data_IF_839718278757
#
_entry.id   IF_839718278757
#
_cell.length_a   1.000
_cell.length_b   1.000
_cell.length_c   1.000
_cell.angle_alpha   90.00
_cell.angle_beta   90.00
_cell.angle_gamma   90.00
#
_symmetry.space_group_name_H-M   'P 1'
#
loop_
_entity.id
_entity.type
_entity.pdbx_description
1 polymer ?
#
# COMPACT_ATOMS: atom_id res chain seq x y z
N UNK A 1 -2.11 -1.19 -2.06
CA UNK A 1 -1.90 -1.93 -2.36
C UNK A 1 -1.07 -3.79 -1.36
N UNK A 2 -2.67 -4.34 -1.21
CA UNK A 2 -2.00 -5.82 -0.41
C UNK A 2 -1.46 -6.64 -1.12
N UNK A 3 -0.78 -6.94 -1.45
CA UNK A 3 0.06 -8.11 -2.56
C UNK A 3 1.22 -8.80 -1.78
N UNK A 4 1.59 -9.69 -2.93
CA UNK A 4 3.35 -10.18 -2.29
C UNK A 4 4.27 -10.00 -3.64
N UNK A 5 4.94 -9.56 -3.10
CA UNK A 5 6.31 -9.93 -4.24
C UNK A 5 6.73 -11.45 -4.77
N UNK A 6 6.07 -11.67 -5.73
CA UNK A 6 6.34 -12.81 -6.64
C UNK A 6 7.59 -13.38 -7.49
N UNK A 7 8.30 -14.09 -7.11
CA UNK A 7 9.43 -14.54 -8.34
C UNK A 7 9.37 -15.37 -8.53
N UNK A 8 9.59 -15.73 -10.17
CA UNK A 8 9.60 -17.13 -10.72
C UNK A 8 11.32 -17.61 -11.02
N UNK A 9 11.34 -18.84 -10.63
CA UNK A 9 12.78 -19.45 -10.71
C UNK A 9 12.60 -20.67 -12.03
N UNK A 10 13.86 -20.36 -12.67
CA UNK A 10 13.96 -21.83 -13.42
C UNK A 10 14.77 -22.55 -12.90
N UNK A 11 15.18 -24.04 -13.41
CA UNK A 11 15.68 -25.10 -12.95
C UNK A 11 17.10 -24.66 -13.85
N UNK A 12 17.92 -24.73 -13.17
CA UNK A 12 19.05 -24.79 -14.28
C UNK A 12 19.85 -26.09 -14.41
N UNK A 13 19.14 -27.00 -14.41
CA UNK A 13 19.47 -28.69 -14.40
C UNK A 13 18.58 -28.98 -16.12
N UNK A 14 19.31 -28.83 -16.31
CA UNK A 14 18.61 -29.05 -18.56
C UNK A 14 17.38 -30.99 -18.08
N UNK A 15 18.34 -31.46 -17.22
CA UNK A 15 17.38 -32.97 -17.78
C UNK A 15 16.62 -33.35 -16.49
N UNK A 16 16.74 -32.38 -15.39
CA UNK A 16 15.97 -32.73 -13.81
C UNK A 16 14.70 -33.26 -13.92
N UNK A 17 13.71 -34.34 -13.30
CA UNK A 17 12.38 -34.37 -13.81
C UNK A 17 12.07 -33.35 -13.04
N UNK A 18 10.68 -32.85 -13.54
CA UNK A 18 9.73 -31.61 -12.97
C UNK A 18 8.89 -32.90 -11.75
N UNK A 19 9.12 -31.94 -10.30
CA UNK A 19 8.24 -32.55 -8.92
C UNK A 19 7.17 -32.06 -9.23
N UNK A 20 6.27 -31.54 -10.24
CA UNK A 20 5.08 -30.44 -10.23
C UNK A 20 4.45 -31.58 -11.50
N UNK A 21 2.76 -30.96 -11.04
CA UNK A 21 2.31 -31.33 -12.21
C UNK A 21 2.04 -30.83 -13.40
N UNK A 22 3.05 -30.00 -13.98
CA UNK A 22 3.36 -29.59 -15.18
C UNK A 22 4.92 -29.95 -15.58
N UNK A 23 5.03 -30.19 -16.82
CA UNK A 23 6.15 -30.75 -17.08
C UNK A 23 7.32 -29.74 -17.45
N UNK A 24 7.51 -28.53 -16.87
CA UNK A 24 8.74 -27.23 -16.87
C UNK A 24 9.16 -27.56 -14.94
N UNK A 25 10.16 -27.13 -15.42
CA UNK A 25 11.01 -27.18 -13.96
C UNK A 25 11.25 -25.26 -13.26
N UNK A 26 9.74 -24.50 -13.59
CA UNK A 26 9.54 -23.34 -12.93
C UNK A 26 9.12 -23.58 -11.30
N UNK A 27 9.72 -22.99 -10.29
CA UNK A 27 9.22 -22.61 -9.21
C UNK A 27 8.80 -21.11 -8.81
N UNK A 28 8.39 -20.63 -8.17
CA UNK A 28 8.03 -19.22 -7.46
C UNK A 28 8.11 -19.17 -5.95
N UNK A 29 8.18 -17.84 -5.81
CA UNK A 29 8.64 -17.74 -4.15
C UNK A 29 7.68 -16.42 -3.93
N UNK A 30 7.18 -16.10 -2.55
CA UNK A 30 6.75 -14.95 -2.18
C UNK A 30 7.53 -14.72 -1.55
N UNK A 31 7.76 -13.21 -1.21
CA UNK A 31 8.36 -12.06 -0.48
C UNK A 31 7.43 -11.72 0.34
N UNK A 32 6.65 -11.95 1.51
CA UNK A 32 5.56 -11.78 1.84
C UNK A 32 5.32 -9.95 2.65
N UNK A 33 6.60 -8.96 2.24
CA UNK A 33 5.81 -7.36 2.46
C UNK A 33 6.58 -7.32 1.32
N UNK A 34 5.37 -5.98 0.32
CA UNK A 34 5.26 -6.18 -0.29
C UNK A 34 5.83 -4.55 -0.81
N UNK A 35 6.10 -4.52 -2.27
CA UNK A 35 6.51 -3.28 -3.13
C UNK A 35 4.52 -2.92 -3.28
N UNK A 36 4.46 -1.80 -2.85
CA UNK A 36 2.72 -0.90 -2.91
C UNK A 36 2.29 -0.99 -2.00
N UNK A 37 2.72 -1.23 -0.78
CA UNK A 37 2.29 -0.64 0.56
C UNK A 37 2.34 0.83 0.75
N UNK A 38 1.43 1.57 0.80
CA UNK A 38 1.85 2.72 1.82
C UNK A 38 2.61 2.97 2.98
N UNK A 39 3.87 3.06 2.89
CA UNK A 39 4.12 2.97 4.12
C UNK A 39 3.88 4.32 5.14
N UNK A 40 3.40 5.30 5.10
CA UNK A 40 2.24 5.90 5.46
C UNK A 40 1.20 5.42 6.04
N UNK A 41 0.24 4.59 5.46
CA UNK A 41 -0.89 3.87 5.84
C UNK A 41 -0.45 3.03 6.64
N UNK A 42 0.76 2.21 6.43
CA UNK A 42 1.16 1.31 7.31
C UNK A 42 1.49 1.22 9.05
N UNK A 43 2.41 2.71 8.97
CA UNK A 43 2.85 3.52 9.72
C UNK A 43 1.55 3.72 11.11
N UNK A 44 -0.10 4.30 10.16
CA UNK A 44 -1.05 4.90 10.62
C UNK A 44 -1.36 3.72 11.53
N UNK A 45 -1.93 2.25 10.93
CA UNK A 45 -2.08 1.36 11.24
C UNK A 45 -1.32 0.89 12.48
N UNK A 46 0.23 1.15 13.07
CA UNK A 46 1.26 0.83 13.98
C UNK A 46 0.64 1.49 14.65
N UNK A 47 0.22 2.89 14.67
CA UNK A 47 0.55 3.84 15.82
C UNK A 47 -1.43 3.67 16.13
N UNK A 48 -2.19 2.73 15.71
CA UNK A 48 -3.62 1.83 15.94
C UNK A 48 -4.75 3.30 15.25
N UNK A 49 -4.16 4.23 14.36
CA UNK A 49 -4.81 4.73 13.19
C UNK A 49 -5.74 4.34 12.53
N UNK A 50 -7.03 5.05 12.23
CA UNK A 50 -7.83 4.56 11.16
C UNK A 50 -7.41 4.54 9.80
N UNK A 51 -7.24 3.51 9.00
CA UNK A 51 -6.50 3.60 7.40
C UNK A 51 -8.15 3.61 6.70
N UNK A 52 -9.19 2.80 6.60
CA UNK A 52 -9.94 2.58 5.70
C UNK A 52 -11.21 3.42 6.38
N UNK A 53 -11.80 4.59 5.17
CA UNK A 53 -12.29 5.76 5.09
C UNK A 53 -12.56 6.13 3.44
N UNK A 54 -13.73 6.59 3.82
CA UNK A 54 -13.96 7.28 2.43
C UNK A 54 -13.18 8.68 1.93
N UNK A 55 -12.51 9.10 2.78
CA UNK A 55 -10.91 9.92 3.19
C UNK A 55 -10.48 9.65 3.86
N UNK A 56 -9.03 10.57 3.44
CA UNK A 56 -7.92 10.04 4.45
C UNK A 56 -7.08 11.15 4.02
N UNK A 57 -6.33 11.87 5.08
CA UNK A 57 -5.02 12.67 4.83
C UNK A 57 -4.00 11.78 6.11
N UNK A 58 -2.52 11.96 5.94
CA UNK A 58 -1.95 11.90 6.44
C UNK A 58 -0.53 11.98 6.01
N UNK A 59 0.25 12.53 6.88
CA UNK A 59 1.30 13.11 6.68
C UNK A 59 2.35 11.95 7.52
N UNK A 60 3.67 12.23 7.20
CA UNK A 60 4.88 11.75 7.70
C UNK A 60 6.14 12.43 7.65
N UNK A 61 6.76 12.65 8.77
CA UNK A 61 7.98 13.41 8.81
C UNK A 61 9.21 12.60 9.38
N UNK A 62 10.39 13.19 9.42
CA UNK A 62 11.40 12.72 10.82
C UNK A 62 12.08 11.27 10.13
N UNK A 63 11.47 10.41 9.36
CA UNK A 63 11.62 8.78 9.50
C UNK A 63 13.17 8.79 9.25
N UNK A 64 14.00 7.96 10.31
CA UNK A 64 15.05 7.91 10.33
C UNK A 64 16.35 8.51 10.93
N UNK A 65 15.09 9.78 10.94
CA UNK A 65 16.20 11.03 10.96
C UNK A 65 16.52 11.76 12.83
N UNK A 66 17.08 11.60 13.46
CA UNK A 66 17.38 11.76 14.88
C UNK A 66 17.72 13.56 15.06
N UNK A 67 17.98 13.60 14.16
CA UNK A 67 18.13 15.26 14.13
C UNK A 67 16.75 16.01 13.44
N UNK A 68 15.89 15.46 13.65
CA UNK A 68 14.61 16.48 12.79
C UNK A 68 13.85 15.74 14.02
N UNK A 69 13.68 16.59 15.03
CA UNK A 69 12.11 16.07 16.22
C UNK A 69 11.24 17.68 15.96
N UNK A 70 10.94 17.96 14.75
CA UNK A 70 10.06 19.03 15.04
C UNK A 70 8.68 18.16 15.17
N UNK A 71 7.54 19.50 15.14
CA UNK A 71 6.55 19.16 15.92
C UNK A 71 5.66 19.39 14.01
N UNK A 72 5.03 18.66 13.04
CA UNK A 72 4.43 18.73 11.98
C UNK A 72 2.81 18.29 12.28
N UNK A 73 2.16 19.34 12.16
CA UNK A 73 0.36 19.37 12.17
C UNK A 73 -0.26 19.10 11.05
N UNK A 74 -0.93 17.95 10.93
CA UNK A 74 -1.86 17.99 9.87
C UNK A 74 -3.43 18.56 10.04
N UNK A 75 -3.52 19.35 9.25
CA UNK A 75 -4.88 20.18 9.26
C UNK A 75 -5.90 19.98 8.33
N UNK A 76 -7.16 19.89 8.72
CA UNK A 76 -8.26 19.92 7.30
C UNK A 76 -9.21 21.06 7.62
N UNK A 77 -9.77 21.81 6.79
CA UNK A 77 -10.95 22.51 6.73
C UNK A 77 -12.02 22.42 5.69
N UNK A 78 -13.54 21.58 6.76
CA UNK A 78 -14.34 21.41 5.76
C UNK A 78 -15.07 22.20 5.13
N UNK A 79 -15.76 22.08 4.24
CA UNK A 79 -17.12 23.04 3.94
C UNK A 79 -18.13 24.08 4.76
N UNK A 80 -17.89 23.66 5.53
CA UNK A 80 -18.32 24.77 6.98
C UNK A 80 -17.49 25.97 7.73
N UNK A 81 -16.48 25.30 7.17
CA UNK A 81 -15.38 26.33 7.27
C UNK A 81 -14.57 25.11 9.30
N UNK A 82 -15.18 24.11 9.50
CA UNK A 82 -15.10 23.39 10.81
C UNK A 82 -13.52 23.17 10.17
N UNK A 83 -12.67 23.32 10.83
CA UNK A 83 -11.36 22.96 10.93
C UNK A 83 -10.96 21.63 12.09
N UNK A 84 -10.42 21.09 11.80
CA UNK A 84 -9.97 19.28 12.21
C UNK A 84 -8.66 19.45 12.10
N UNK A 85 -7.60 19.14 13.68
CA UNK A 85 -6.05 18.84 13.68
C UNK A 85 -6.15 19.05 15.41
N UNK A 86 -5.05 19.35 16.11
CA UNK A 86 -4.62 19.14 17.36
C UNK A 86 -5.28 19.55 18.04
N UNK A 87 -5.70 20.66 17.97
CA UNK A 87 -6.21 21.54 19.31
C UNK A 87 -7.98 21.53 18.91
N UNK A 88 -8.59 21.22 17.84
CA UNK A 88 -10.04 20.70 17.43
C UNK A 88 -9.77 19.27 16.29
N UNK A 89 -9.55 18.20 17.35
CA UNK A 89 -9.34 16.99 16.72
C UNK A 89 -10.60 16.24 16.35
N UNK A 90 -12.01 16.58 16.42
CA UNK A 90 -13.49 16.46 16.04
C UNK A 90 -14.46 17.13 16.59
N UNK A 91 -15.26 16.98 14.91
CA UNK A 91 -16.91 17.99 15.43
C UNK A 91 -17.57 17.51 16.70
N UNK A 92 -17.59 18.47 17.54
CA UNK A 92 -18.70 17.79 18.70
C UNK A 92 -20.26 18.57 17.92
N UNK A 93 -21.21 18.03 17.64
CA UNK A 93 -22.55 18.27 17.35
C UNK A 93 -23.11 19.06 18.88
N UNK A 94 -23.46 20.07 18.80
CA UNK A 94 -24.79 20.59 19.82
C UNK A 94 -25.76 19.66 20.47
N UNK A 95 -25.95 18.19 21.52
CA UNK A 95 -26.55 18.01 21.60
C UNK A 95 -26.60 16.18 21.45
N UNK A 96 -25.97 15.76 21.06
CA UNK A 96 -25.39 14.53 20.74
C UNK A 96 -24.28 13.84 22.07
N UNK A 97 -24.33 13.37 22.54
CA UNK A 97 -22.93 12.59 23.17
C UNK A 97 -22.11 11.74 22.21
N UNK A 98 -22.29 11.23 21.19
CA UNK A 98 -21.74 10.66 20.05
C UNK A 98 -20.74 11.85 19.20
N UNK A 99 -19.98 11.73 18.94
CA UNK A 99 -19.03 12.14 17.42
C UNK A 99 -19.65 12.44 16.23
N UNK A 100 -19.82 13.07 16.10
CA UNK A 100 -20.44 13.00 14.76
C UNK A 100 -19.57 12.30 13.86
N UNK A 101 -20.18 11.35 13.07
CA UNK A 101 -19.45 10.55 12.34
C UNK A 101 -19.39 11.20 10.71
N UNK A 102 -19.71 12.85 10.82
CA UNK A 102 -19.99 13.24 9.54
C UNK A 102 -18.60 14.50 9.69
N UNK A 103 -17.85 14.32 10.31
CA UNK A 103 -16.43 15.14 10.11
C UNK A 103 -15.41 14.21 10.05
N UNK A 104 -14.45 14.78 9.64
CA UNK A 104 -13.35 13.82 9.90
C UNK A 104 -12.39 14.40 11.14
N UNK A 105 -11.57 13.39 11.32
CA UNK A 105 -11.59 13.01 12.66
C UNK A 105 -9.92 12.73 12.87
N UNK A 106 -9.17 13.58 13.43
CA UNK A 106 -7.73 13.45 13.69
C UNK A 106 -7.54 12.01 14.48
N UNK A 107 -7.16 11.27 14.44
CA UNK A 107 -6.72 9.99 15.31
C UNK A 107 -5.58 9.70 15.52
N UNK A 108 -4.66 10.12 15.02
CA UNK A 108 -2.81 10.23 15.78
C UNK A 108 -2.82 11.49 15.77
N UNK A 109 -1.74 11.87 16.71
CA UNK A 109 -1.06 13.42 16.90
C UNK A 109 0.34 12.83 17.52
N UNK A 110 1.25 13.16 17.22
CA UNK A 110 2.43 12.81 17.31
C UNK A 110 3.55 14.26 17.57
N UNK A 111 3.74 14.63 18.60
CA UNK A 111 4.37 15.73 18.63
C UNK A 111 6.00 15.81 18.86
N UNK A 112 6.81 14.67 19.20
CA UNK A 112 8.00 14.56 19.23
C UNK A 112 8.69 13.33 18.92
N UNK A 113 8.51 13.50 17.82
CA UNK A 113 9.82 12.07 17.00
C UNK A 113 10.57 11.47 17.35
N UNK A 114 11.34 12.01 18.44
CA UNK A 114 12.51 11.60 19.02
C UNK A 114 12.24 10.31 20.28
N UNK A 115 11.07 10.96 20.98
CA UNK A 115 10.01 10.02 21.69
C UNK A 115 9.89 8.45 21.20
N UNK A 116 9.52 8.26 19.65
CA UNK A 116 9.47 6.65 19.38
C UNK A 116 10.81 6.62 18.40
N UNK A 117 11.95 6.91 18.77
CA UNK A 117 13.11 6.55 17.81
C UNK A 117 12.99 7.07 16.45
N UNK A 118 12.18 8.26 15.99
CA UNK A 118 12.01 9.01 14.31
C UNK A 118 11.66 7.63 14.00
N UNK A 119 10.54 6.80 14.59
CA UNK A 119 9.92 5.63 13.54
C UNK A 119 8.59 5.66 13.71
N UNK A 120 8.06 5.52 12.23
CA UNK A 120 6.77 5.97 12.09
C UNK A 120 6.00 7.12 12.74
N UNK A 121 6.82 8.23 12.36
CA UNK A 121 6.01 9.75 12.82
C UNK A 121 4.97 10.25 11.58
N UNK A 122 3.91 9.61 12.23
CA UNK A 122 2.85 9.92 11.11
C UNK A 122 1.47 10.69 12.31
N UNK A 123 1.17 11.51 11.74
CA UNK A 123 -0.32 12.15 11.83
C UNK A 123 -1.26 11.79 10.85
N UNK A 124 -2.64 11.55 11.13
CA UNK A 124 -3.47 11.16 10.13
C UNK A 124 -5.09 11.94 10.89
N UNK A 125 -5.70 11.96 9.26
CA UNK A 125 -6.80 12.85 9.95
C UNK A 125 -7.52 11.82 8.95
N UNK A 126 -9.15 11.33 9.31
CA UNK A 126 -9.69 10.54 8.42
C UNK A 126 -11.40 10.55 8.30
N UNK A 127 -12.25 10.65 7.56
CA UNK A 127 -13.69 10.05 7.49
C UNK A 127 -14.03 9.03 6.98
N UNK A 128 -14.58 8.56 7.74
CA UNK A 128 -14.70 7.40 7.71
C UNK A 128 -16.31 7.08 6.65
N UNK A 129 -17.37 7.64 6.39
CA UNK A 129 -18.00 7.50 5.48
C UNK A 129 -18.50 9.06 4.59
N UNK A 130 -18.03 8.62 3.66
CA UNK A 130 -18.40 10.03 2.52
C UNK A 130 -19.96 10.48 2.28
N UNK A 131 -21.31 9.40 2.50
CA UNK A 131 -22.67 10.23 2.80
C UNK A 131 -22.83 10.69 4.13
N UNK A 132 -21.76 10.85 4.91
CA UNK A 132 -22.34 11.58 6.01
C UNK A 132 -21.28 13.60 5.77
N UNK A 133 -20.61 13.37 4.94
CA UNK A 133 -19.86 14.28 4.75
C UNK A 133 -20.38 15.45 3.86
N UNK A 134 -20.47 16.58 3.90
CA UNK A 134 -21.46 17.70 3.03
C UNK A 134 -20.27 18.00 1.82
N UNK A 135 -21.42 17.88 0.99
CA UNK A 135 -20.74 18.48 -0.47
C UNK A 135 -20.07 19.67 -0.33
N UNK A 136 -19.07 20.01 -1.06
CA UNK A 136 -18.00 20.92 -1.01
C UNK A 136 -16.57 20.72 -1.04
N UNK A 137 -15.64 21.80 -1.03
CA UNK A 137 -14.46 21.67 -0.98
C UNK A 137 -13.72 21.81 0.46
N UNK A 138 -13.13 20.24 0.77
CA UNK A 138 -12.35 20.07 2.25
C UNK A 138 -10.82 20.82 1.62
N UNK A 139 -10.37 21.51 2.77
CA UNK A 139 -8.90 21.71 2.07
C UNK A 139 -7.97 21.33 3.37
N UNK A 140 -6.68 20.83 2.57
CA UNK A 140 -5.78 20.13 3.49
C UNK A 140 -4.49 20.72 3.45
N UNK A 141 -3.68 20.93 4.92
CA UNK A 141 -1.97 21.61 5.23
C UNK A 141 -1.67 20.95 6.13
N UNK A 142 -0.45 21.24 6.08
CA UNK A 142 0.62 20.79 6.89
C UNK A 142 1.02 22.37 7.49
N UNK A 143 0.69 22.05 9.22
CA UNK A 143 1.63 23.35 9.98
C UNK A 143 2.51 22.96 10.63
N UNK A 144 3.60 23.97 10.34
CA UNK A 144 4.82 23.76 11.37
C UNK A 144 4.45 24.45 12.88
N UNK A 145 3.86 23.49 14.07
CA UNK A 145 3.84 24.31 15.39
C UNK A 145 5.21 24.90 16.04
N UNK A 146 6.31 23.40 16.06
CA UNK A 146 7.36 23.59 16.56
C UNK A 146 8.30 22.86 15.45
N UNK A 147 9.48 24.55 15.05
CA UNK A 147 10.59 23.98 14.80
C UNK A 147 11.85 23.34 15.25
N UNK A 148 11.92 22.46 14.93
CA UNK A 148 13.12 21.39 15.73
C UNK A 148 13.82 20.45 14.80
N UNK A 149 14.23 21.41 13.63
CA UNK A 149 15.31 20.70 12.45
C UNK A 149 14.39 19.87 11.41
N UNK A 150 13.35 20.57 11.15
CA UNK A 150 12.23 20.38 9.97
C UNK A 150 12.90 20.04 8.77
N UNK A 151 12.89 18.96 8.02
CA UNK A 151 13.49 18.93 6.74
C UNK A 151 12.59 18.57 5.07
N UNK A 152 11.22 18.43 6.03
CA UNK A 152 9.95 18.19 5.28
C UNK A 152 9.21 17.37 6.16
N UNK A 153 8.09 17.10 4.78
CA UNK A 153 6.97 15.52 5.30
C UNK A 153 6.81 14.95 3.69
N UNK A 154 6.17 13.91 4.10
CA UNK A 154 5.42 13.17 3.04
C UNK A 154 4.38 13.37 3.30
N UNK A 155 3.51 12.96 2.38
CA UNK A 155 1.89 13.16 2.96
C UNK A 155 1.15 12.16 1.48
N UNK A 156 -0.17 12.01 2.15
CA UNK A 156 -0.70 11.23 1.50
C UNK A 156 -2.14 11.58 1.55
N UNK A 157 -3.28 11.44 -0.16
CA UNK A 157 -4.31 11.52 0.41
C UNK A 157 -5.47 10.33 -0.06
N UNK A 158 -5.90 9.79 0.14
CA UNK A 158 -6.87 8.41 -0.27
C UNK A 158 -8.15 9.22 -0.35
N UNK A 159 -9.09 9.00 -1.21
CA UNK A 159 -10.43 9.53 -1.60
C UNK A 159 -11.24 8.40 -2.53
N UNK A 160 -12.01 7.36 -1.99
CA UNK A 160 -12.36 6.27 -2.79
C UNK A 160 -11.58 5.29 -2.78
N UNK A 161 -11.41 5.16 -4.62
CA UNK A 161 -10.21 4.02 -4.76
C UNK A 161 -8.73 4.76 -4.85
N UNK A 162 -8.60 6.06 -4.94
CA UNK A 162 -7.46 6.69 -5.68
C UNK A 162 -6.38 7.13 -4.36
N UNK A 163 -5.28 7.04 -4.24
CA UNK A 163 -4.52 7.21 -3.39
C UNK A 163 -3.65 8.31 -4.26
N UNK A 164 -3.38 9.25 -3.70
CA UNK A 164 -2.58 10.45 -4.24
C UNK A 164 -1.29 10.83 -2.78
N UNK A 165 -0.10 10.77 -3.85
CA UNK A 165 1.19 11.38 -2.78
C UNK A 165 1.93 12.35 -2.97
N UNK A 166 2.42 13.13 -1.70
CA UNK A 166 3.02 14.36 -2.13
C UNK A 166 4.46 14.24 -1.34
N UNK A 167 5.55 14.98 -2.10
CA UNK A 167 6.27 15.50 -1.23
C UNK A 167 6.85 16.76 -1.13
N UNK A 168 7.33 17.55 0.27
CA UNK A 168 7.89 18.67 0.39
C UNK A 168 9.00 18.37 1.12
N UNK A 169 10.02 18.30 0.15
CA UNK A 169 11.54 18.94 0.78
C UNK A 169 12.01 19.44 1.05
N UNK A 170 11.82 20.17 1.80
CA UNK A 170 12.17 22.13 2.25
C UNK A 170 12.11 21.79 3.66
N UNK A 171 12.63 22.94 4.72
CA UNK A 171 12.23 23.26 6.32
C UNK A 171 10.51 23.37 5.79
N UNK A 172 9.44 23.24 6.93
CA UNK A 172 7.65 23.86 6.77
C UNK A 172 8.52 25.06 7.28
N UNK A 173 7.16 26.06 7.02
CA UNK A 173 7.29 27.54 7.25
C UNK A 173 5.95 27.50 7.49
N UNK A 174 5.35 28.00 8.28
CA UNK A 174 3.89 27.79 8.82
C UNK A 174 2.84 26.74 7.85
N UNK A 175 2.20 27.63 6.98
CA UNK A 175 0.90 26.76 6.87
C UNK A 175 1.65 25.87 5.24
N UNK A 176 1.52 24.57 5.10
CA UNK A 176 1.84 24.63 3.65
C UNK A 176 0.92 23.09 2.97
N UNK A 177 -0.01 24.12 2.39
CA UNK A 177 -1.02 23.90 1.37
C UNK A 177 -0.84 22.67 0.64
N UNK A 178 -1.50 21.18 0.98
CA UNK A 178 -1.01 20.25 -0.29
C UNK A 178 -2.18 20.13 -1.33
N UNK A 179 -3.84 20.16 -0.61
CA UNK A 179 -4.51 19.98 -1.38
C UNK A 179 -5.85 20.46 -1.36
N UNK A 180 -6.98 20.26 -2.21
CA UNK A 180 -8.32 20.53 -2.16
C UNK A 180 -9.13 19.65 -2.39
N UNK A 181 -9.82 19.37 -1.77
CA UNK A 181 -10.83 17.90 -2.08
C UNK A 181 -11.96 18.28 -1.95
N UNK A 182 -12.84 18.20 -3.54
CA UNK A 182 -14.12 18.36 -3.19
C UNK A 182 -14.94 17.15 -3.76
N UNK A 183 -16.03 17.21 -2.50
CA UNK A 183 -16.99 15.91 -2.56
C UNK A 183 -18.01 16.39 -3.41
N UNK A 184 -18.65 16.31 -4.81
CA UNK A 184 -20.00 16.43 -4.75
C UNK A 184 -21.19 15.42 -5.69
N UNK A 185 -22.02 15.18 -4.93
CA UNK A 185 -23.25 13.97 -5.00
C UNK A 185 -22.51 12.62 -5.05
N UNK A 186 -21.37 12.31 -3.67
CA UNK A 186 -20.47 11.47 -3.68
C UNK A 186 -19.22 10.58 -4.40
N UNK A 187 -19.04 11.78 -5.03
CA UNK A 187 -17.92 11.84 -6.13
C UNK A 187 -16.99 12.76 -5.76
N UNK A 188 -15.36 12.44 -5.10
CA UNK A 188 -14.29 13.27 -5.18
C UNK A 188 -13.52 13.47 -6.08
N UNK A 189 -12.97 14.85 -6.09
CA UNK A 189 -12.25 15.55 -7.30
C UNK A 189 -11.32 16.14 -6.36
N UNK A 190 -10.09 15.84 -6.83
CA UNK A 190 -8.79 16.47 -6.18
C UNK A 190 -8.20 17.59 -6.89
N UNK A 191 -7.95 18.70 -6.49
CA UNK A 191 -7.41 19.70 -6.77
C UNK A 191 -5.74 20.19 -6.35
N UNK A 192 -4.86 19.49 -7.22
CA UNK A 192 -3.45 19.57 -6.36
C UNK A 192 -3.03 20.48 -5.57
N UNK A 193 -2.51 21.17 -4.54
CA UNK A 193 -1.59 22.75 -4.56
C UNK A 193 -0.44 22.23 -4.36
N UNK A 194 0.16 21.28 -3.96
CA UNK A 194 1.76 20.64 -3.69
C UNK A 194 1.71 19.65 -5.30
N UNK A 195 2.81 19.66 -6.24
CA UNK A 195 3.19 18.80 -7.23
C UNK A 195 2.99 17.38 -6.83
N UNK A 196 1.99 16.72 -7.24
CA UNK A 196 1.81 15.16 -6.87
C UNK A 196 3.04 14.44 -7.37
N UNK A 197 3.17 13.44 -6.30
CA UNK A 197 4.42 12.77 -6.61
C UNK A 197 3.90 11.12 -6.60
N UNK A 198 4.64 10.45 -7.92
CA UNK A 198 3.90 9.42 -8.19
C UNK A 198 4.15 8.16 -7.23
N UNK A 199 3.73 8.47 -6.32
CA UNK A 199 3.96 7.77 -4.72
C UNK A 199 4.84 7.17 -4.44
N UNK A 200 6.38 7.77 -4.41
CA UNK A 200 7.47 7.85 -3.51
C UNK A 200 7.81 6.38 -4.08
N UNK A 201 8.80 5.95 -4.75
CA UNK A 201 9.53 4.50 -4.69
C UNK A 201 9.24 3.72 -5.82
N UNK A 202 10.50 3.59 -6.30
CA UNK A 202 11.15 2.08 -7.04
C UNK A 202 11.47 1.48 -5.98
N UNK A 203 10.12 0.57 -5.63
CA UNK A 203 10.41 -0.50 -5.54
C UNK A 203 10.48 -1.63 -6.52
N UNK A 204 11.35 -2.14 -5.98
CA UNK A 204 11.85 -3.69 -7.04
C UNK A 204 11.59 -2.80 -8.65
N UNK A 205 12.03 -2.39 -8.67
CA UNK A 205 12.12 -1.83 -10.06
C UNK A 205 10.92 -1.12 -10.54
N UNK A 206 9.95 -0.81 -9.87
CA UNK A 206 8.49 -0.29 -9.83
C UNK A 206 8.33 0.68 -9.55
N UNK A 207 7.39 1.89 -10.33
CA UNK A 207 6.97 2.85 -9.63
C UNK A 207 5.63 2.34 -9.24
N UNK A 208 5.15 3.14 -7.79
CA UNK A 208 4.10 3.06 -7.60
C UNK A 208 2.59 3.50 -8.15
N UNK A 209 2.16 3.48 -8.15
CA UNK A 209 0.49 4.16 -8.58
C UNK A 209 0.29 4.11 -10.32
N UNK A 210 1.88 3.04 -10.98
CA UNK A 210 2.04 3.22 -12.51
C UNK A 210 1.38 1.71 -12.95
N UNK A 211 0.47 1.85 -14.27
CA UNK A 211 -0.06 1.02 -14.63
C UNK A 211 1.75 0.16 -14.90
N UNK A 212 2.48 -1.23 -15.09
CA UNK A 212 3.30 -1.98 -15.56
C UNK A 212 2.75 -3.16 -16.13
N UNK A 213 3.70 -3.40 -17.56
CA UNK A 213 3.02 -4.12 -18.21
C UNK A 213 3.53 -5.66 -17.81
N UNK A 214 2.12 -6.47 -18.06
CA UNK A 214 2.66 -7.85 -17.37
C UNK A 214 2.96 -8.60 -18.24
N UNK A 215 3.99 -9.61 -18.16
CA UNK A 215 4.91 -10.61 -19.15
C UNK A 215 4.01 -11.97 -18.87
N UNK A 216 3.60 -11.81 -17.64
CA UNK A 216 2.56 -13.24 -17.44
C UNK A 216 2.13 -13.53 -16.75
N UNK A 217 0.93 -14.15 -16.81
CA UNK A 217 -0.03 -14.60 -15.32
C UNK A 217 -0.28 -15.68 -15.26
N UNK A 218 0.55 -15.81 -14.04
CA UNK A 218 -0.26 -17.26 -13.47
C UNK A 218 -1.30 -17.40 -12.95
N UNK A 219 -2.06 -18.56 -12.52
CA UNK A 219 -3.41 -18.84 -11.96
C UNK A 219 -2.70 -20.10 -10.98
N UNK A 220 -2.70 -19.93 -9.70
CA UNK A 220 -2.60 -21.20 -8.96
C UNK A 220 -3.60 -21.54 -7.99
N UNK A 221 -4.51 -22.33 -8.13
CA UNK A 221 -5.28 -22.72 -6.96
C UNK A 221 -4.71 -23.70 -5.96
N UNK A 222 -4.88 -23.05 -5.03
CA UNK A 222 -4.55 -23.70 -3.77
C UNK A 222 -5.04 -25.52 -3.50
N UNK A 223 -5.35 -25.83 -3.99
CA UNK A 223 -5.87 -27.53 -3.41
C UNK A 223 -4.89 -27.92 -3.04
N UNK A 224 -5.06 -28.92 -1.97
CA UNK A 224 -4.97 -29.60 -1.21
C UNK A 224 -5.68 -30.59 -0.53
N UNK A 225 -6.22 -31.85 -1.78
CA UNK A 225 -7.23 -32.68 -0.91
C UNK A 225 -8.61 -32.59 -1.80
N UNK A 226 -9.08 -33.56 -1.73
CA UNK A 226 -10.08 -33.68 -2.60
C UNK A 226 -11.69 -32.59 -2.76
N UNK A 227 -11.61 -31.68 -1.82
CA UNK A 227 -12.58 -30.92 -1.21
C UNK A 227 -12.78 -29.71 -2.24
N UNK A 228 -11.87 -29.64 -3.27
CA UNK A 228 -11.78 -28.26 -3.76
C UNK A 228 -11.31 -26.67 -2.59
N UNK A 229 -11.36 -27.14 -1.66
CA UNK A 229 -11.47 -26.32 -0.29
C UNK A 229 -9.84 -25.30 -0.35
N UNK A 230 -9.57 -24.12 -1.37
CA UNK A 230 -8.03 -23.39 -1.35
C UNK A 230 -8.40 -22.26 -2.01
N UNK A 231 -7.56 -21.26 -1.74
CA UNK A 231 -7.32 -19.85 -1.87
C UNK A 231 -6.99 -20.25 -3.46
N UNK A 232 -7.03 -19.10 -4.50
CA UNK A 232 -7.37 -18.95 -5.53
C UNK A 232 -5.67 -17.78 -5.26
N UNK A 233 -4.44 -18.30 -6.15
CA UNK A 233 -3.42 -17.01 -6.48
C UNK A 233 -3.57 -16.64 -7.53
N UNK A 234 -3.45 -15.51 -7.93
CA UNK A 234 -3.30 -14.75 -8.94
C UNK A 234 -1.51 -14.16 -9.05
N UNK A 235 -0.64 -14.20 -9.33
CA UNK A 235 0.62 -13.91 -10.07
C UNK A 235 0.70 -12.80 -11.54
N UNK A 236 1.24 -11.99 -11.28
CA UNK A 236 1.56 -10.92 -12.07
C UNK A 236 2.98 -10.57 -12.51
N UNK A 237 3.16 -11.25 -13.23
CA UNK A 237 5.02 -11.11 -13.62
C UNK A 237 5.08 -10.37 -14.47
N UNK A 238 5.45 -8.98 -13.78
CA UNK A 238 5.88 -7.83 -14.56
C UNK A 238 7.12 -7.23 -15.31
N UNK A 239 6.84 -6.58 -16.19
CA UNK A 239 8.05 -5.40 -17.32
C UNK A 239 8.82 -5.09 -15.84
N UNK A 240 10.47 -4.85 -15.73
CA UNK A 240 10.88 -4.22 -14.87
C UNK A 240 11.37 -4.58 -13.81
N UNK A 241 10.24 -5.57 -13.45
CA UNK A 241 10.47 -5.99 -11.79
C UNK A 241 11.33 -6.58 -11.43
N UNK A 242 12.51 -6.20 -10.49
CA UNK A 242 13.35 -6.98 -10.18
C UNK A 242 13.47 -7.62 -8.34
N UNK A 243 13.58 -8.76 -8.53
CA UNK A 243 13.82 -9.24 -6.84
C UNK A 243 15.58 -8.95 -6.31
N UNK A 244 15.59 -7.51 -5.86
CA UNK A 244 16.82 -8.17 -5.16
C UNK A 244 17.55 -8.73 -4.33
N UNK A 245 16.64 -9.58 -3.33
CA UNK A 245 16.98 -10.62 -2.17
C UNK A 245 17.43 -11.69 -2.80
N UNK A 246 17.85 -13.02 -1.85
CA UNK A 246 17.99 -14.25 -1.61
C UNK A 246 16.83 -14.42 -2.07
N UNK A 247 16.23 -15.37 -2.98
CA UNK A 247 14.81 -15.91 -2.92
C UNK A 247 15.06 -17.36 -2.28
N UNK A 248 14.15 -18.00 -1.80
CA UNK A 248 13.84 -19.22 -0.90
C UNK A 248 13.62 -19.63 -1.89
N UNK A 249 13.95 -20.91 -2.02
CA UNK A 249 14.45 -21.94 -3.37
C UNK A 249 12.90 -22.48 -3.33
N UNK A 250 12.01 -22.59 -2.69
CA UNK A 250 10.75 -23.02 -2.79
C UNK A 250 9.61 -23.44 -2.18
N UNK A 251 8.56 -22.65 -2.59
CA UNK A 251 7.10 -22.89 -1.90
C UNK A 251 6.16 -23.42 -3.23
N UNK A 252 5.70 -24.65 -3.49
CA UNK A 252 4.83 -24.90 -5.02
C UNK A 252 3.67 -25.99 -4.07
N UNK A 253 2.38 -25.08 -4.15
CA UNK A 253 1.13 -25.65 -3.88
C UNK A 253 0.94 -26.98 -5.03
N UNK A 254 1.75 -26.66 -6.16
CA UNK A 254 1.06 -27.76 -7.14
C UNK A 254 1.88 -29.33 -7.21
N UNK A 255 2.19 -29.82 -6.08
CA UNK A 255 2.72 -30.69 -6.12
C UNK A 255 1.97 -32.03 -6.59
N UNK A 256 2.76 -33.07 -7.54
CA UNK A 256 2.18 -34.10 -7.64
C UNK A 256 1.45 -35.21 -6.23
N UNK A 257 0.21 -35.27 -6.58
CA UNK A 257 -0.28 -35.94 -5.61
C UNK A 257 0.44 -37.14 -4.66
N UNK A 258 1.20 -37.95 -4.99
CA UNK A 258 2.30 -38.69 -4.24
C UNK A 258 3.14 -37.54 -3.00
N UNK A 259 3.39 -36.15 -3.69
CA UNK A 259 4.48 -35.51 -2.74
C UNK A 259 3.55 -35.02 -1.78
N UNK A 260 2.14 -34.79 -1.64
CA UNK A 260 1.32 -34.10 -0.85
C UNK A 260 1.74 -34.34 0.73
N UNK A 261 2.01 -35.77 0.81
CA UNK A 261 2.10 -36.20 2.26
C UNK A 261 3.63 -35.35 2.59
N UNK A 262 4.48 -34.87 2.09
CA UNK A 262 6.09 -34.57 1.93
C UNK A 262 6.11 -32.92 1.90
N UNK A 263 4.72 -32.52 2.17
CA UNK A 263 4.72 -31.08 2.08
C UNK A 263 5.44 -29.87 3.30
N UNK A 264 5.41 -30.80 4.59
CA UNK A 264 5.67 -30.51 5.58
C UNK A 264 7.70 -30.11 5.75
N UNK A 265 7.96 -31.44 4.72
CA UNK A 265 9.29 -31.21 4.37
C UNK A 265 9.84 -30.49 3.36
N UNK A 266 9.35 -30.24 2.47
CA UNK A 266 9.61 -29.68 1.05
C UNK A 266 9.41 -28.02 1.42
N UNK A 267 8.65 -28.08 2.35
CA UNK A 267 8.42 -26.10 2.99
C UNK A 267 10.04 -26.14 3.67
N UNK A 268 10.39 -26.88 4.89
CA UNK A 268 11.72 -26.95 5.24
C UNK A 268 12.87 -27.04 4.41
N UNK A 269 12.72 -27.53 3.43
CA UNK A 269 13.96 -27.87 2.50
C UNK A 269 14.18 -26.30 1.77
N UNK A 270 12.98 -25.69 1.26
CA UNK A 270 12.90 -24.56 0.19
C UNK A 270 13.41 -23.17 1.26
N UNK A 271 12.51 -23.16 2.88
CA UNK A 271 13.51 -22.24 3.49
C UNK A 271 15.00 -22.24 3.66
N UNK A 272 15.55 -23.17 3.56
CA UNK A 272 16.45 -23.42 4.40
C UNK A 272 18.05 -22.99 2.94
N UNK A 273 17.36 -23.35 1.85
CA UNK A 273 18.06 -23.16 0.58
C UNK A 273 17.76 -21.57 0.09
N UNK A 274 18.70 -21.27 -0.24
CA UNK A 274 18.57 -19.79 -0.80
C UNK A 274 19.15 -19.43 -2.24
N UNK A 275 18.36 -18.84 -2.99
CA UNK A 275 18.96 -19.10 -4.84
C UNK A 275 19.39 -17.45 -4.69
N UNK A 276 20.84 -17.59 -4.91
CA UNK A 276 20.85 -16.19 -5.64
C UNK A 276 20.17 -15.27 -6.35
N UNK A 277 20.29 -14.11 -6.48
CA UNK A 277 19.46 -13.46 -6.95
C UNK A 277 20.51 -13.08 -8.71
N UNK A 278 19.89 -13.30 -9.62
CA UNK A 278 20.89 -12.50 -10.69
C UNK A 278 20.27 -11.33 -11.64
N UNK A 279 19.39 -11.13 -11.14
CA UNK A 279 18.79 -10.18 -11.61
C UNK A 279 17.68 -10.46 -12.99
N UNK A 280 17.68 -11.61 -13.59
CA UNK A 280 17.04 -12.00 -14.58
C UNK A 280 15.90 -12.98 -14.45
N UNK A 281 15.68 -13.52 -13.20
CA UNK A 281 14.10 -13.76 -13.29
C UNK A 281 13.29 -12.82 -13.24
N UNK A 282 12.13 -13.58 -13.56
CA UNK A 282 11.12 -12.90 -13.61
C UNK A 282 10.39 -12.69 -12.04
N UNK A 283 10.29 -11.47 -11.86
CA UNK A 283 9.30 -10.80 -10.81
C UNK A 283 7.82 -10.00 -10.52
N UNK A 284 7.13 -10.23 -10.09
CA UNK A 284 5.93 -9.52 -10.06
C UNK A 284 5.48 -9.28 -8.57
N UNK A 285 3.97 -9.48 -8.92
CA UNK A 285 3.31 -9.39 -7.79
C UNK A 285 1.69 -10.31 -7.44
N UNK A 286 1.80 -10.99 -6.64
CA UNK A 286 1.09 -12.31 -6.28
C UNK A 286 -0.11 -11.78 -5.33
N UNK A 287 -1.74 -11.65 -5.73
CA UNK A 287 -2.81 -11.65 -4.37
C UNK A 287 -3.68 -12.86 -4.54
N UNK A 288 -3.61 -13.27 -2.80
CA UNK A 288 -4.93 -14.26 -2.31
C UNK A 288 -6.44 -13.45 -2.72
N UNK A 289 -7.19 -14.38 -3.40
CA UNK A 289 -8.39 -13.77 -3.13
C UNK A 289 -9.02 -13.98 -1.84
N UNK A 290 -8.50 -14.18 -0.92
CA UNK A 290 -9.22 -13.67 0.48
C UNK A 290 -9.15 -12.59 1.02
N UNK A 291 -7.70 -11.90 0.34
CA UNK A 291 -7.42 -10.96 0.97
C UNK A 291 -7.54 -9.44 -0.02
N UNK A 292 -8.02 -10.02 -1.53
CA UNK A 292 -7.86 -9.22 -2.23
C UNK A 292 -9.10 -9.88 -3.15
N UNK A 293 -9.88 -8.65 -3.98
CA UNK A 293 -11.25 -9.56 -4.07
C UNK A 293 -11.36 -8.87 -5.75
N UNK A 294 -10.63 -7.86 -5.90
CA UNK A 294 -10.23 -6.86 -7.59
C UNK A 294 -9.00 -6.62 -7.61
N UNK A 295 -8.98 -6.27 -9.08
CA UNK A 295 -7.62 -5.45 -9.70
C UNK A 295 -8.13 -4.83 -10.74
N UNK A 296 -7.57 -3.85 -11.39
CA UNK A 296 -7.70 -2.61 -12.22
C UNK A 296 -6.53 -3.68 -13.43
N UNK A 297 -7.26 -3.81 -14.58
CA UNK A 297 -6.13 -4.10 -15.67
C UNK A 297 -6.27 -3.22 -16.82
N UNK A 298 -5.58 -2.58 -17.58
CA UNK A 298 -5.39 -2.34 -18.76
C UNK A 298 -4.78 -2.83 -19.70
N UNK A 299 -5.79 -2.76 -20.50
CA UNK A 299 -5.78 -3.81 -21.53
C UNK A 299 -5.50 -3.32 -23.12
N UNK A 300 -4.59 -3.55 -23.43
CA UNK A 300 -3.66 -2.83 -24.98
C UNK A 300 -3.88 -4.31 -25.95
N UNK A 301 -4.39 -4.18 -26.97
CA UNK A 301 -5.32 -4.89 -27.93
C UNK A 301 -5.21 -4.09 -28.84
N UNK A 302 -6.35 -4.42 -29.97
CA UNK A 302 -7.00 -4.05 -31.19
C UNK A 302 -8.09 -3.20 -30.52
N UNK A 303 -8.43 -3.03 -29.50
CA UNK A 303 -9.31 -1.50 -28.48
C UNK A 303 -8.50 -1.66 -26.74
N UNK A 304 -8.38 -0.66 -26.89
CA UNK A 304 -7.81 -0.23 -25.21
C UNK A 304 -9.06 -0.16 -24.41
N UNK A 305 -8.66 -0.67 -23.41
CA UNK A 305 -10.30 -1.01 -21.95
C UNK A 305 -9.07 -1.03 -20.91
N UNK A 306 -9.50 -0.49 -19.85
CA UNK A 306 -9.82 -0.70 -18.32
C UNK A 306 -10.73 -1.22 -17.91
N UNK A 307 -10.59 -2.60 -17.49
CA UNK A 307 -11.73 -3.61 -16.72
C UNK A 307 -10.90 -3.91 -15.18
N UNK A 308 -11.90 -3.60 -14.87
CA UNK A 308 -12.30 -4.12 -13.47
C UNK A 308 -12.35 -5.91 -13.29
N UNK A 309 -11.50 -6.30 -12.92
CA UNK A 309 -11.64 -8.06 -12.80
C UNK A 309 -11.65 -8.31 -11.09
N UNK A 310 -13.03 -9.11 -10.81
CA UNK A 310 -13.32 -9.29 -9.79
C UNK A 310 -12.93 -10.77 -9.51
N UNK A 311 -12.23 -11.27 -8.44
CA UNK A 311 -12.07 -12.94 -8.77
C UNK A 311 -13.23 -13.74 -7.54
#
# INVERSE_FOLDING_TARGET
>A
MDGNMVTMTTSNVKDSKPIFKWDNNYSWTFDGNLAGKSQIKDAVREKGGVVDGALRFSIMWAEGDASDNSDLDAWAQEPDGTRIGFSTPYRKDKGVNNRTLMSGQLDIDITQPNNFGNKNIVENIVWIDARKMKDGVTKMWVNQYANRGSKGFRAEIECGDETYSYEYNKPVVGDVHVAEITLKNGVFTVKHLLPETNGSKVLYGLQTNEFHKVNLLCLSPNHWGDNNVGNKHYMFMLDGCVCPNKIRSFHNENLIPELAEHRKVLEVLGTTNMIESDGKQLSGVGFNATVRDEVILKLHGSHKRVVRVKF
#
